data_IF_934616824949
#
_entry.id   IF_934616824949
#
_cell.length_a   1.000
_cell.length_b   1.000
_cell.length_c   1.000
_cell.angle_alpha   90.00
_cell.angle_beta   90.00
_cell.angle_gamma   90.00
#
_symmetry.space_group_name_H-M   'P 1'
#
loop_
_entity.id
_entity.type
_entity.pdbx_description
1 polymer ?
#
# COMPACT_ATOMS: atom_id res chain seq x y z
N UNK A 1 16.48 35.08 -20.78
CA UNK A 1 15.95 35.14 -19.44
C UNK A 1 15.36 34.12 -18.76
N UNK A 2 15.35 34.59 -17.31
CA UNK A 2 15.24 32.81 -16.30
C UNK A 2 14.05 32.31 -16.52
N UNK A 3 12.90 33.08 -15.98
CA UNK A 3 11.57 32.98 -16.07
C UNK A 3 11.19 32.24 -17.64
N UNK A 4 12.03 32.33 -19.01
CA UNK A 4 11.47 31.34 -20.00
C UNK A 4 11.72 30.06 -19.55
N UNK A 5 12.74 29.80 -19.05
CA UNK A 5 13.15 28.13 -19.05
C UNK A 5 12.13 27.24 -17.71
N UNK A 6 11.72 28.30 -17.02
CA UNK A 6 11.41 28.05 -16.10
C UNK A 6 9.57 27.50 -16.56
N UNK A 7 9.36 28.06 -17.39
CA UNK A 7 7.99 28.21 -17.67
C UNK A 7 7.75 26.86 -18.77
N UNK A 8 9.24 26.64 -19.43
CA UNK A 8 9.45 25.32 -20.51
C UNK A 8 9.48 24.00 -19.86
N UNK A 9 10.11 23.99 -18.61
CA UNK A 9 10.22 23.02 -17.54
C UNK A 9 9.07 22.78 -17.14
N UNK A 10 8.27 24.04 -16.80
CA UNK A 10 6.94 23.41 -16.13
C UNK A 10 6.77 22.82 -17.29
N UNK A 11 5.70 23.21 -18.18
CA UNK A 11 5.55 22.75 -19.60
C UNK A 11 5.82 21.37 -19.96
N UNK A 12 7.32 20.70 -19.77
CA UNK A 12 7.96 19.76 -19.93
C UNK A 12 7.49 18.49 -18.73
N UNK A 13 7.31 18.94 -17.82
CA UNK A 13 6.88 18.24 -16.68
C UNK A 13 5.58 17.83 -16.51
N UNK A 14 4.87 18.57 -17.03
CA UNK A 14 2.93 18.25 -17.59
C UNK A 14 3.46 17.36 -18.63
N UNK A 15 3.54 17.80 -19.69
CA UNK A 15 3.74 16.35 -21.04
C UNK A 15 4.16 15.00 -20.04
N UNK A 16 5.23 15.11 -19.46
CA UNK A 16 5.90 13.77 -18.87
C UNK A 16 4.98 13.09 -18.18
N UNK A 17 3.91 13.92 -17.07
CA UNK A 17 3.03 13.82 -16.02
C UNK A 17 2.07 12.88 -16.88
N UNK A 18 1.31 13.53 -17.62
CA UNK A 18 0.34 12.95 -18.27
C UNK A 18 0.69 11.84 -19.34
N UNK A 19 1.20 11.63 -20.18
CA UNK A 19 2.43 10.28 -20.34
C UNK A 19 2.45 9.43 -19.43
N UNK A 20 2.96 9.47 -18.60
CA UNK A 20 2.94 8.80 -16.97
C UNK A 20 1.65 8.19 -17.16
N UNK A 21 1.01 9.08 -16.80
CA UNK A 21 -0.70 8.54 -15.99
C UNK A 21 -0.89 7.52 -16.88
N UNK A 22 -0.97 8.07 -18.68
CA UNK A 22 -1.76 6.58 -19.68
C UNK A 22 -1.07 5.69 -19.82
N UNK A 23 0.49 5.45 -19.94
CA UNK A 23 0.98 4.65 -19.64
C UNK A 23 0.90 3.62 -18.60
N UNK A 24 1.08 4.22 -17.51
CA UNK A 24 0.64 3.23 -16.19
C UNK A 24 -0.88 2.67 -16.47
N UNK A 25 -1.73 3.63 -16.62
CA UNK A 25 -3.43 3.31 -17.04
C UNK A 25 -3.11 1.89 -17.77
N UNK A 26 -2.75 2.37 -19.27
CA UNK A 26 -2.39 0.76 -20.12
C UNK A 26 -2.25 -0.18 -19.04
N UNK A 27 -0.71 -0.14 -18.75
CA UNK A 27 -0.43 -1.57 -18.42
C UNK A 27 -0.76 -2.14 -16.89
N UNK A 28 -1.89 -0.77 -16.10
CA UNK A 28 -1.88 -1.86 -15.11
C UNK A 28 -3.64 -1.72 -15.18
N UNK A 29 -4.66 -1.73 -16.34
CA UNK A 29 -5.61 -2.05 -16.78
C UNK A 29 -5.61 -3.61 -17.53
N UNK A 30 -4.16 -4.28 -17.95
CA UNK A 30 -4.22 -5.35 -18.76
C UNK A 30 -3.70 -6.85 -17.27
N UNK A 31 -3.77 -6.46 -15.94
CA UNK A 31 -3.43 -7.37 -15.02
C UNK A 31 -4.79 -6.62 -13.92
N UNK A 32 -5.32 -5.23 -13.97
CA UNK A 32 -6.02 -5.42 -12.67
C UNK A 32 -7.98 -5.25 -13.32
N UNK A 33 -8.70 -5.76 -13.00
CA UNK A 33 -10.08 -5.25 -13.22
C UNK A 33 -10.59 -3.89 -12.76
N UNK A 34 -11.25 -3.30 -13.45
CA UNK A 34 -11.81 -1.91 -12.62
C UNK A 34 -12.15 -2.08 -11.58
N UNK A 35 -11.69 -0.70 -10.73
CA UNK A 35 -11.31 -0.79 -9.36
C UNK A 35 -12.91 -0.80 -8.58
N UNK A 36 -13.61 -1.56 -7.81
CA UNK A 36 -14.63 -1.02 -7.48
C UNK A 36 -14.60 -1.41 -5.82
N UNK A 37 -15.96 -0.54 -5.27
CA UNK A 37 -16.18 -1.17 -3.36
C UNK A 37 -16.36 -2.50 -3.49
N UNK A 38 -16.55 -3.23 -4.30
CA UNK A 38 -16.41 -4.89 -3.91
C UNK A 38 -15.56 -5.63 -3.92
N UNK A 39 -14.34 -5.12 -4.80
CA UNK A 39 -12.92 -5.43 -5.11
C UNK A 39 -12.01 -5.08 -4.15
N UNK A 40 -12.01 -3.92 -4.12
CA UNK A 40 -11.36 -3.46 -3.22
C UNK A 40 -11.76 -3.82 -1.59
N UNK A 41 -12.85 -3.60 -0.98
CA UNK A 41 -13.13 -4.48 0.43
C UNK A 41 -12.21 -5.35 1.01
N UNK A 42 -12.26 -6.93 0.60
CA UNK A 42 -11.57 -7.69 0.85
C UNK A 42 -10.06 -7.39 0.60
N UNK A 43 -9.11 -6.70 0.18
CA UNK A 43 -7.97 -6.37 0.53
C UNK A 43 -8.02 -5.45 2.03
N UNK A 44 -8.40 -4.25 2.13
CA UNK A 44 -9.00 -3.89 3.24
C UNK A 44 -8.75 -4.39 4.48
N UNK A 45 -10.50 -5.60 4.20
CA UNK A 45 -10.47 -6.48 5.36
C UNK A 45 -9.23 -7.28 5.56
N UNK A 46 -8.27 -7.85 4.69
CA UNK A 46 -7.01 -8.98 5.15
C UNK A 46 -6.39 -8.07 5.53
N UNK A 47 -5.82 -6.70 5.15
CA UNK A 47 -5.17 -5.98 6.27
C UNK A 47 -5.23 -6.00 7.56
N UNK A 48 -6.29 -5.35 7.71
CA UNK A 48 -6.92 -5.10 9.17
C UNK A 48 -7.32 -6.94 10.08
N UNK A 49 -7.07 -7.66 9.52
CA UNK A 49 -6.80 -9.14 9.76
C UNK A 49 -5.47 -9.35 10.34
N UNK A 50 -4.55 -8.96 9.52
CA UNK A 50 -3.20 -9.31 9.52
C UNK A 50 -2.40 -7.94 10.60
N UNK A 51 -3.09 -7.40 10.43
CA UNK A 51 -3.09 -6.12 11.76
C UNK A 51 -4.04 -6.81 12.98
N UNK A 52 -4.84 -7.47 13.10
CA UNK A 52 -5.00 -7.91 14.33
C UNK A 52 -4.36 -9.08 14.95
N UNK A 53 -3.45 -9.58 13.88
CA UNK A 53 -3.21 -11.32 13.84
C UNK A 53 -1.57 -10.63 14.68
N UNK A 54 -0.62 -9.70 14.34
CA UNK A 54 0.16 -9.18 14.70
C UNK A 54 0.08 -8.13 16.09
N UNK A 55 -1.03 -7.16 16.75
CA UNK A 55 -1.09 -6.35 17.89
C UNK A 55 -1.39 -8.30 18.72
N UNK A 56 -2.69 -9.03 18.52
CA UNK A 56 -2.46 -10.01 19.46
C UNK A 56 -1.53 -10.70 20.04
N UNK A 57 -0.60 -11.58 18.63
CA UNK A 57 0.80 -11.57 19.31
C UNK A 57 1.18 -10.81 20.29
N UNK A 58 1.33 -9.77 19.99
CA UNK A 58 2.55 -8.39 21.09
C UNK A 58 1.36 -8.81 22.12
N UNK A 59 -0.19 -8.27 22.26
CA UNK A 59 -0.27 -8.21 23.98
C UNK A 59 -0.21 -9.52 24.15
N UNK A 60 -0.19 -10.74 23.60
CA UNK A 60 0.00 -12.08 24.17
C UNK A 60 1.31 -12.21 24.98
N UNK A 61 2.68 -11.62 23.97
CA UNK A 61 3.65 -11.66 24.83
C UNK A 61 3.72 -10.58 26.00
N UNK A 62 2.95 -9.61 26.08
CA UNK A 62 3.65 -8.68 26.97
C UNK A 62 2.25 -8.97 28.20
N UNK A 63 1.46 -10.24 28.04
CA UNK A 63 0.80 -11.05 29.30
C UNK A 63 1.60 -11.99 29.71
N UNK A 64 1.92 -12.76 28.74
CA UNK A 64 3.29 -14.13 29.33
C UNK A 64 4.25 -13.46 29.97
N UNK A 65 4.88 -12.69 29.43
CA UNK A 65 6.27 -12.07 30.20
C UNK A 65 6.18 -11.85 31.55
N UNK A 66 5.30 -11.40 31.87
CA UNK A 66 5.46 -10.98 33.78
C UNK A 66 6.14 -9.84 34.34
N UNK A 67 7.24 -9.18 33.36
CA UNK A 67 8.38 -8.25 33.96
C UNK A 67 9.52 -9.05 33.28
N UNK A 68 9.38 -10.47 32.63
CA UNK A 68 10.90 -10.90 32.16
C UNK A 68 10.77 -10.59 31.02
N UNK A 69 12.02 -11.48 30.32
CA UNK A 69 12.55 -10.96 28.41
C UNK A 69 11.70 -12.08 27.66
N UNK A 70 10.56 -11.28 26.32
CA UNK A 70 10.29 -12.60 25.81
C UNK A 70 10.92 -14.07 25.20
N UNK A 71 10.73 -14.96 24.89
CA UNK A 71 11.73 -15.97 24.46
C UNK A 71 11.94 -15.37 22.60
N UNK A 72 12.32 -16.42 22.27
CA UNK A 72 12.82 -16.24 21.08
C UNK A 72 12.24 -16.62 19.87
N UNK A 73 11.22 -17.65 20.02
CA UNK A 73 10.12 -18.32 19.55
C UNK A 73 9.07 -17.10 19.57
N UNK A 74 8.50 -16.62 19.86
CA UNK A 74 7.87 -15.44 20.62
C UNK A 74 8.12 -14.13 19.87
N UNK A 75 9.15 -14.02 19.63
CA UNK A 75 10.13 -12.95 18.93
C UNK A 75 9.83 -13.05 17.19
N UNK A 76 10.37 -14.45 17.12
CA UNK A 76 9.88 -14.97 16.10
C UNK A 76 8.95 -15.14 15.23
N UNK A 77 7.74 -15.35 15.73
CA UNK A 77 6.15 -15.27 15.72
C UNK A 77 5.43 -13.97 15.36
N UNK A 78 5.71 -13.16 16.26
CA UNK A 78 5.84 -11.76 16.42
C UNK A 78 6.71 -11.02 14.92
N UNK A 79 7.67 -11.13 14.31
CA UNK A 79 8.39 -10.90 13.47
C UNK A 79 7.46 -11.17 12.33
N UNK A 80 7.19 -12.86 12.56
CA UNK A 80 6.70 -13.28 10.85
C UNK A 80 5.35 -12.64 10.66
N UNK A 81 4.31 -12.25 11.90
CA UNK A 81 3.06 -11.66 11.71
C UNK A 81 3.36 -9.83 11.35
N UNK A 82 4.34 -9.55 12.10
CA UNK A 82 4.79 -8.01 11.53
C UNK A 82 4.88 -7.88 9.92
N UNK A 83 5.46 -8.71 9.21
CA UNK A 83 5.91 -9.17 7.91
C UNK A 83 5.06 -9.29 7.20
N UNK A 84 3.99 -10.24 7.22
CA UNK A 84 2.54 -10.61 6.78
C UNK A 84 1.89 -9.18 6.79
N UNK A 85 1.88 -8.91 7.73
CA UNK A 85 1.09 -7.01 7.93
C UNK A 85 1.29 -6.13 7.03
N UNK A 86 2.68 -5.71 7.45
CA UNK A 86 3.83 -4.93 6.26
C UNK A 86 3.39 -5.30 4.68
N UNK A 87 3.54 -6.02 4.59
CA UNK A 87 3.44 -6.08 3.14
C UNK A 87 1.99 -6.24 2.49
N UNK A 88 1.03 -6.62 2.99
CA UNK A 88 -0.57 -6.34 3.07
C UNK A 88 -0.82 -4.37 3.24
N UNK A 89 -0.31 -4.36 3.98
CA UNK A 89 -0.11 -2.73 4.39
C UNK A 89 0.28 -1.68 3.14
N UNK A 90 1.62 -2.09 2.40
CA UNK A 90 2.25 -2.05 1.42
C UNK A 90 1.53 -2.23 0.50
N UNK A 91 1.05 -3.11 -0.31
CA UNK A 91 -0.06 -3.28 -1.31
C UNK A 91 -1.32 -2.41 -1.60
N UNK A 92 -1.72 -2.50 -0.02
CA UNK A 92 -3.05 -1.73 0.20
C UNK A 92 -2.73 -0.01 -0.05
N UNK A 93 -1.85 0.49 0.51
CA UNK A 93 -1.00 1.57 -0.26
C UNK A 93 -0.83 1.79 -1.51
N UNK A 94 -0.21 1.08 -2.10
CA UNK A 94 0.22 1.48 -3.42
C UNK A 94 -1.19 0.90 -3.92
N UNK A 95 -2.08 0.63 -4.06
CA UNK A 95 -3.46 0.49 -4.38
C UNK A 95 -4.00 2.13 -4.21
N UNK A 96 -4.48 2.43 -3.40
CA UNK A 96 -4.88 3.52 -2.84
C UNK A 96 -3.79 5.00 -3.61
N UNK A 97 -2.44 4.82 -3.82
CA UNK A 97 -1.91 5.51 -4.45
C UNK A 97 -1.99 5.44 -5.97
N UNK A 98 -2.39 4.35 -6.93
CA UNK A 98 -2.36 4.29 -8.25
C UNK A 98 -3.94 4.92 -8.34
N UNK A 99 -5.00 5.19 -7.10
CA UNK A 99 -6.08 5.33 -7.25
C UNK A 99 -6.17 6.48 -7.45
N UNK A 100 -5.61 7.65 -6.00
CA UNK A 100 -5.22 8.63 -6.56
C UNK A 100 -4.36 9.36 -7.25
N UNK A 101 -3.65 8.55 -8.25
CA UNK A 101 -2.89 9.36 -9.65
C UNK A 101 -3.71 9.05 -10.80
N UNK A 102 -4.93 8.19 -10.53
CA UNK A 102 -5.69 7.89 -12.13
C UNK A 102 -5.19 7.02 -12.85
N UNK A 103 -4.57 6.36 -12.45
CA UNK A 103 -3.71 4.82 -13.28
C UNK A 103 -4.82 3.69 -13.17
N UNK A 104 -5.88 3.49 -12.74
CA UNK A 104 -6.90 2.61 -12.75
C UNK A 104 -8.39 3.34 -12.96
N UNK A 105 -8.91 2.78 -13.90
CA UNK A 105 -9.96 2.54 -14.09
C UNK A 105 -11.17 2.41 -13.17
N UNK A 106 -12.17 3.51 -12.94
CA UNK A 106 -13.45 2.92 -11.53
C UNK A 106 -14.13 2.36 -12.20
N UNK A 107 -14.91 1.25 -11.89
CA UNK A 107 -15.97 0.78 -12.01
C UNK A 107 -17.19 1.58 -10.93
N UNK A 108 -18.37 1.08 -11.66
CA UNK A 108 -19.93 1.57 -10.21
C UNK A 108 -19.66 0.49 -9.43
#
# INVERSE_FOLDING_TARGET
>A
MPQDLEIRSQHFLKEMEQAIQLANREILSQRLPPITKENLLPLAVSVARLRSQYLAEAFRIAEADAGGAPKEEEIKALRFHREMYEEARLAFDSLIHVIDRGYVEMGE
#
